data_IF_909192856738
#
_entry.id   IF_909192856738
#
_cell.length_a   1.000
_cell.length_b   1.000
_cell.length_c   1.000
_cell.angle_alpha   90.00
_cell.angle_beta   90.00
_cell.angle_gamma   90.00
#
_symmetry.space_group_name_H-M   'P 1'
#
loop_
_entity.id
_entity.type
_entity.pdbx_description
1 polymer ?
#
# COMPACT_ATOMS: atom_id res chain seq x y z
N UNK A 1 -12.84 16.01 5.75
CA UNK A 1 -11.64 15.84 6.23
C UNK A 1 -11.31 14.68 5.74
N UNK A 2 -9.91 15.11 4.95
CA UNK A 2 -9.12 13.61 4.14
C UNK A 2 -8.07 12.92 5.51
N UNK A 3 -8.98 12.05 5.51
CA UNK A 3 -8.58 10.84 6.74
C UNK A 3 -7.07 10.37 6.55
N UNK A 4 -6.24 10.39 7.21
CA UNK A 4 -5.15 10.00 7.11
C UNK A 4 -5.34 8.30 6.91
N UNK A 5 -4.05 7.82 6.44
CA UNK A 5 -4.13 6.04 6.06
C UNK A 5 -2.60 6.15 7.05
N UNK A 6 -2.75 4.87 7.37
CA UNK A 6 -1.19 4.22 8.29
C UNK A 6 -0.89 3.27 7.49
N UNK A 7 0.33 3.18 6.68
CA UNK A 7 0.80 2.30 6.17
C UNK A 7 1.90 1.64 5.67
N UNK A 8 2.05 0.29 6.11
CA UNK A 8 2.97 -0.60 6.45
C UNK A 8 3.69 -0.73 4.79
N UNK A 9 5.04 -0.53 4.63
CA UNK A 9 5.46 -0.89 3.63
C UNK A 9 6.83 -2.21 4.03
N UNK A 10 6.85 -3.13 2.91
CA UNK A 10 8.14 -4.23 3.24
C UNK A 10 8.69 -4.25 2.07
N UNK A 11 10.36 -4.85 1.88
CA UNK A 11 10.66 -5.61 1.24
C UNK A 11 9.97 -7.14 1.29
N UNK A 12 9.71 -7.79 -0.49
CA UNK A 12 9.15 -9.13 -0.29
C UNK A 12 10.03 -9.81 -0.02
N UNK A 13 10.20 -10.59 1.19
CA UNK A 13 11.07 -11.63 1.78
C UNK A 13 11.80 -11.36 3.29
N UNK A 14 11.41 -9.83 3.45
CA UNK A 14 12.29 -8.85 4.91
C UNK A 14 10.93 -8.89 5.54
N UNK A 15 11.44 -8.82 7.10
CA UNK A 15 10.50 -8.23 7.80
C UNK A 15 10.49 -6.67 8.28
N UNK A 16 11.56 -6.05 7.50
CA UNK A 16 11.59 -4.62 7.60
C UNK A 16 10.84 -3.96 7.57
N UNK A 17 9.94 -3.39 8.44
CA UNK A 17 8.91 -2.20 7.71
C UNK A 17 8.62 -0.84 8.22
N UNK A 18 8.74 -0.03 6.72
CA UNK A 18 8.63 1.03 6.95
C UNK A 18 7.31 1.79 7.31
N UNK A 19 6.56 1.95 8.38
CA UNK A 19 5.26 2.55 9.14
C UNK A 19 5.13 4.03 8.75
N UNK A 20 4.40 4.40 8.04
CA UNK A 20 4.23 6.29 7.62
C UNK A 20 2.91 6.10 7.12
N UNK A 21 2.44 7.66 7.59
CA UNK A 21 0.83 8.22 7.64
C UNK A 21 1.06 8.61 5.34
N UNK A 22 -0.11 9.03 5.19
CA UNK A 22 -0.22 9.02 3.88
C UNK A 22 -1.67 9.47 3.64
N UNK A 23 -1.86 10.66 2.89
CA UNK A 23 -3.21 11.43 2.65
C UNK A 23 -3.64 10.80 1.22
N UNK A 24 -5.09 10.03 1.24
CA UNK A 24 -5.47 9.54 0.17
C UNK A 24 -6.58 9.97 -0.75
N UNK A 25 -6.87 10.67 -2.00
CA UNK A 25 -8.30 11.26 -2.32
C UNK A 25 -9.29 9.62 -1.98
N UNK A 26 -9.16 8.67 -1.49
CA UNK A 26 -9.88 7.48 -1.48
C UNK A 26 -9.12 6.56 -0.66
N UNK A 27 -9.61 5.43 0.46
CA UNK A 27 -8.92 4.27 0.57
C UNK A 27 -8.02 3.64 -0.45
N UNK A 28 -7.06 2.85 -0.35
CA UNK A 28 -6.80 2.11 -1.56
C UNK A 28 -7.42 0.77 -1.46
N UNK A 29 -7.48 0.33 -2.54
CA UNK A 29 -7.77 -1.33 -1.85
C UNK A 29 -6.82 -2.52 -2.39
N UNK A 30 -7.11 -3.55 -2.11
CA UNK A 30 -6.29 -5.07 -1.91
C UNK A 30 -6.13 -4.89 -3.75
N UNK A 31 -4.26 -5.34 -4.29
CA UNK A 31 -3.75 -5.41 -5.23
C UNK A 31 -3.87 -4.48 -6.09
N UNK A 32 -4.07 -3.34 -5.66
CA UNK A 32 -3.58 -2.08 -6.21
C UNK A 32 -2.50 -1.76 -5.51
N UNK A 33 -1.98 -0.89 -6.60
CA UNK A 33 -0.39 -0.36 -6.48
C UNK A 33 0.20 1.25 -5.82
N UNK A 34 1.09 1.32 -5.09
CA UNK A 34 1.56 2.44 -4.40
C UNK A 34 2.87 2.71 -5.33
N UNK A 35 2.82 3.89 -5.49
CA UNK A 35 4.39 4.16 -6.01
C UNK A 35 4.72 5.36 -5.53
N UNK A 36 5.94 5.94 -4.99
CA UNK A 36 7.18 6.20 -4.68
C UNK A 36 8.04 6.61 -5.77
N UNK A 37 8.60 7.74 -6.01
CA UNK A 37 8.94 8.18 -6.67
C UNK A 37 10.65 7.23 -7.27
N UNK A 38 10.83 6.33 -6.73
CA UNK A 38 11.61 5.62 -7.08
C UNK A 38 11.02 3.70 -7.41
N UNK A 39 9.90 3.56 -5.77
CA UNK A 39 9.76 2.21 -5.54
C UNK A 39 8.00 1.74 -5.80
N UNK A 40 7.62 1.09 -5.84
CA UNK A 40 6.65 0.33 -6.46
C UNK A 40 5.77 -0.64 -5.13
N UNK A 41 5.00 -0.57 -4.83
CA UNK A 41 4.37 -1.31 -3.86
C UNK A 41 2.87 -1.89 -4.46
N UNK A 42 2.64 -3.29 -4.11
CA UNK A 42 1.70 -4.01 -4.03
C UNK A 42 0.52 -3.88 -2.73
N UNK A 43 -0.31 -3.75 -2.51
CA UNK A 43 -1.30 -3.61 -1.74
C UNK A 43 -1.92 -5.13 -1.77
N UNK A 44 -1.60 -5.83 0.12
CA UNK A 44 -1.90 -6.93 0.45
C UNK A 44 -3.38 -7.09 1.24
N UNK A 45 -3.15 -6.05 2.01
CA UNK A 45 -4.57 -5.70 3.31
C UNK A 45 -4.27 -4.73 3.22
N UNK A 46 -6.23 -4.43 3.27
CA UNK A 46 -6.08 -2.58 3.75
C UNK A 46 -7.22 -3.55 5.25
N UNK A 47 -7.45 -2.27 6.22
CA UNK A 47 -8.15 -3.04 7.36
C UNK A 47 -8.72 -1.51 7.71
N UNK A 48 -9.81 -1.57 7.44
CA UNK A 48 -10.68 0.04 7.89
C UNK A 48 -10.74 0.48 9.43
N UNK A 49 -10.74 1.51 9.49
CA UNK A 49 -10.83 1.98 10.96
C UNK A 49 -11.29 3.05 10.82
N UNK A 50 -13.06 3.17 10.87
CA UNK A 50 -14.14 4.15 10.69
C UNK A 50 -14.20 4.50 11.72
N UNK A 51 -13.77 3.97 12.97
CA UNK A 51 -14.07 4.53 14.34
C UNK A 51 -13.11 5.17 15.29
N UNK A 52 -11.92 5.05 14.32
CA UNK A 52 -10.78 5.61 14.39
C UNK A 52 -11.05 7.75 14.46
N UNK A 53 -10.06 7.82 15.64
CA UNK A 53 -10.44 9.54 15.74
C UNK A 53 -8.98 10.03 14.32
N UNK A 54 -8.15 9.34 14.31
CA UNK A 54 -6.95 9.40 14.24
C UNK A 54 -6.09 8.89 12.52
N UNK A 55 -7.20 7.96 12.21
CA UNK A 55 -6.75 7.22 10.64
C UNK A 55 -8.44 6.99 10.16
N UNK A 56 -8.17 6.66 8.95
CA UNK A 56 -9.16 5.62 8.33
C UNK A 56 -8.78 3.99 8.07
N UNK A 57 -7.55 3.68 7.89
CA UNK A 57 -7.25 2.92 7.74
C UNK A 57 -6.06 2.17 7.91
N UNK A 58 -5.36 1.38 7.80
CA UNK A 58 -4.35 0.60 7.93
C UNK A 58 -4.09 0.12 6.78
N UNK A 59 -3.22 -0.12 5.98
CA UNK A 59 -2.44 -1.01 4.76
C UNK A 59 -1.20 -1.51 4.77
N UNK A 60 -1.05 -2.69 3.96
CA UNK A 60 -0.17 -3.50 4.07
C UNK A 60 0.48 -3.51 2.90
N UNK A 61 1.32 -3.34 2.37
CA UNK A 61 1.67 -2.93 1.00
C UNK A 61 3.14 -4.10 0.81
N UNK A 62 3.28 -4.72 0.37
CA UNK A 62 4.99 -4.94 -0.40
C UNK A 62 5.47 -4.80 -1.60
N UNK A 63 6.65 -4.24 -1.66
CA UNK A 63 7.67 -3.86 -2.51
C UNK A 63 7.51 -5.00 -3.91
N UNK A 64 7.33 -4.33 -5.25
CA UNK A 64 7.49 -5.30 -6.19
C UNK A 64 8.42 -4.91 -7.51
N UNK A 65 8.89 -5.61 -8.36
CA UNK A 65 9.82 -5.35 -9.56
C UNK A 65 8.67 -4.74 -10.52
N UNK A 66 8.47 -3.61 -11.22
CA UNK A 66 7.34 -3.00 -12.09
C UNK A 66 7.23 -3.83 -13.29
N UNK A 67 8.60 -4.26 -13.87
CA UNK A 67 8.60 -5.00 -14.84
C UNK A 67 8.04 -6.73 -14.91
N UNK A 68 8.76 -7.00 -13.81
CA UNK A 68 8.04 -8.49 -13.86
C UNK A 68 6.04 -8.29 -13.67
N UNK A 69 5.90 -7.71 -12.35
CA UNK A 69 4.52 -7.17 -12.49
C UNK A 69 4.05 -6.87 -13.61
N UNK A 70 4.21 -5.99 -14.74
CA UNK A 70 3.77 -5.78 -15.92
C UNK A 70 3.92 -6.89 -16.63
N UNK A 71 4.86 -7.50 -16.67
CA UNK A 71 4.84 -8.96 -17.80
C UNK A 71 3.65 -10.02 -17.23
N UNK A 72 3.82 -9.99 -16.01
CA UNK A 72 2.33 -10.92 -15.59
C UNK A 72 1.21 -10.52 -16.01
N UNK A 73 0.64 -9.07 -16.05
CA UNK A 73 -0.41 -9.10 -16.33
C UNK A 73 -0.73 -8.71 -18.05
N UNK A 74 0.48 -8.73 -18.83
CA UNK A 74 0.09 -9.16 -19.70
C UNK A 74 0.26 -10.45 -20.60
N UNK A 75 0.76 -11.15 -19.57
CA UNK A 75 0.57 -12.51 -20.15
C UNK A 75 -0.89 -13.50 -19.22
N UNK A 76 -1.93 -12.55 -19.21
CA UNK A 76 -3.20 -12.98 -18.89
C UNK A 76 -4.07 -12.63 -19.22
#
# INVERSE_FOLDING_TARGET
MMKSVFVHLHDAGDVNWDNRYFDFDRIPVEGEYLSTDVDWYKIELVVHTPLSMEMSAEIFAVKVDFNEEMKRKLNT
#
